data_IF_813174845337
#
_entry.id   IF_813174845337
#
_cell.length_a   1.000
_cell.length_b   1.000
_cell.length_c   1.000
_cell.angle_alpha   90.00
_cell.angle_beta   90.00
_cell.angle_gamma   90.00
#
_symmetry.space_group_name_H-M   'P 1'
#
loop_
_entity.id
_entity.type
_entity.pdbx_description
1 polymer ?
#
# COMPACT_ATOMS: atom_id res chain seq x y z
N UNK A 1 13.51 23.62 0.48
CA UNK A 1 13.99 22.85 1.43
C UNK A 1 13.15 22.17 2.68
N UNK A 2 12.53 21.18 2.14
CA UNK A 2 11.48 20.33 3.33
C UNK A 2 11.78 20.03 4.64
N UNK A 3 11.17 21.07 5.63
CA UNK A 3 11.47 20.80 7.42
C UNK A 3 11.28 19.74 7.63
N UNK A 4 11.93 18.62 8.28
CA UNK A 4 12.75 17.27 8.59
C UNK A 4 11.59 17.44 9.75
N UNK A 5 11.12 18.47 10.73
CA UNK A 5 10.45 18.79 11.63
C UNK A 5 8.98 18.26 11.03
N UNK A 6 8.45 19.48 9.90
CA UNK A 6 7.32 18.95 9.12
C UNK A 6 7.21 17.77 9.03
N UNK A 7 8.08 16.93 8.25
CA UNK A 7 7.72 15.33 7.54
C UNK A 7 7.26 14.62 8.89
N UNK A 8 8.54 14.58 10.06
CA UNK A 8 8.26 13.35 10.83
C UNK A 8 7.02 13.66 11.68
N UNK A 9 6.28 15.29 11.66
CA UNK A 9 4.96 15.36 12.23
C UNK A 9 3.47 14.81 11.37
N UNK A 10 3.79 15.31 9.51
CA UNK A 10 3.44 14.49 9.12
C UNK A 10 2.88 13.05 8.91
N UNK A 11 3.91 12.34 9.56
CA UNK A 11 4.64 10.71 9.30
C UNK A 11 3.70 10.36 10.29
N UNK A 12 3.78 10.46 11.36
CA UNK A 12 3.50 10.53 12.88
C UNK A 12 1.72 10.35 12.46
N UNK A 13 1.08 11.93 12.42
CA UNK A 13 -0.69 11.26 12.06
C UNK A 13 -0.73 10.17 11.14
N UNK A 14 -0.24 10.04 10.21
CA UNK A 14 -0.12 9.05 9.08
C UNK A 14 -0.40 8.13 9.27
N UNK A 15 1.08 7.44 10.27
CA UNK A 15 0.86 6.14 10.92
C UNK A 15 0.05 6.02 12.10
N UNK A 16 -0.33 7.01 12.62
CA UNK A 16 -1.82 6.66 13.90
C UNK A 16 -3.35 6.81 12.89
N UNK A 17 -3.24 7.61 11.85
CA UNK A 17 -4.38 7.43 10.95
C UNK A 17 -4.22 6.05 10.64
N UNK A 18 -3.93 5.35 10.08
CA UNK A 18 -2.99 3.84 9.29
C UNK A 18 -3.73 2.65 10.56
N UNK A 19 -3.39 3.15 11.21
CA UNK A 19 -3.16 2.10 12.28
C UNK A 19 -4.62 2.01 13.17
N UNK A 20 -5.66 2.84 13.45
CA UNK A 20 -6.44 2.94 13.39
C UNK A 20 -7.78 2.41 12.20
N UNK A 21 -7.59 1.61 11.30
CA UNK A 21 -8.15 1.43 10.47
C UNK A 21 -8.58 -0.21 10.40
N UNK A 22 -9.48 -1.09 10.82
CA UNK A 22 -9.33 -2.42 10.95
C UNK A 22 -9.34 -3.11 9.37
N UNK A 23 -8.75 -4.10 9.93
CA UNK A 23 -8.76 -4.96 8.55
C UNK A 23 -10.20 -5.73 8.21
N UNK A 24 -10.35 -5.53 6.79
CA UNK A 24 -11.45 -5.86 6.74
C UNK A 24 -11.48 -7.92 6.68
N UNK A 25 -12.89 -8.05 7.12
CA UNK A 25 -13.26 -9.38 7.19
C UNK A 25 -12.96 -9.90 5.37
N UNK A 26 -13.00 -11.18 5.33
CA UNK A 26 -12.25 -11.91 3.88
C UNK A 26 -13.99 -11.70 3.04
N UNK A 27 -13.78 -10.70 1.71
CA UNK A 27 -15.14 -10.93 0.76
C UNK A 27 -15.69 -12.40 0.51
N UNK A 28 -16.17 -12.54 -0.47
CA UNK A 28 -16.45 -14.21 -0.72
C UNK A 28 -16.01 -13.90 -2.52
N UNK A 29 -15.93 -12.60 -2.60
CA UNK A 29 -15.98 -12.77 -4.20
C UNK A 29 -14.30 -12.83 -4.48
N UNK A 30 -14.22 -13.34 -5.30
CA UNK A 30 -13.05 -13.70 -6.00
C UNK A 30 -12.90 -12.35 -7.14
N UNK A 31 -11.79 -11.32 -6.59
CA UNK A 31 -11.38 -10.21 -7.39
C UNK A 31 -10.51 -10.78 -7.99
N UNK A 32 -10.56 -10.51 -9.68
CA UNK A 32 -9.75 -10.52 -10.96
C UNK A 32 -8.51 -9.53 -10.60
N UNK A 33 -7.54 -10.32 -10.60
CA UNK A 33 -6.08 -9.17 -10.55
C UNK A 33 -5.16 -9.84 -11.83
N UNK A 34 -4.59 -8.45 -12.32
CA UNK A 34 -3.98 -8.69 -13.95
C UNK A 34 -2.47 -8.72 -13.36
N UNK A 35 -2.43 -7.76 -12.37
CA UNK A 35 -1.41 -7.12 -11.43
C UNK A 35 -1.73 -6.72 -10.26
N UNK A 36 -0.20 -6.59 -9.59
CA UNK A 36 -0.42 -5.99 -7.78
C UNK A 36 -0.35 -4.72 -7.39
N UNK A 37 -0.55 -3.98 -8.32
CA UNK A 37 -0.84 -2.62 -8.41
C UNK A 37 -2.46 -2.53 -8.49
N UNK A 38 -3.12 -3.35 -9.87
CA UNK A 38 -4.18 -3.55 -9.85
C UNK A 38 -5.10 -4.14 -9.16
N UNK A 39 -4.55 -5.99 -8.04
CA UNK A 39 -5.76 -5.94 -7.33
C UNK A 39 -5.83 -4.56 -5.91
N UNK A 40 -4.49 -3.73 -5.73
CA UNK A 40 -4.46 -2.75 -4.37
C UNK A 40 -5.33 -1.95 -4.72
N UNK A 41 -5.65 -0.98 -6.26
CA UNK A 41 -6.88 -0.73 -6.53
C UNK A 41 -8.00 -1.59 -6.68
N UNK A 42 -8.47 -2.50 -6.69
CA UNK A 42 -9.60 -3.31 -6.78
C UNK A 42 -9.94 -3.30 -5.45
N UNK A 43 -9.11 -3.69 -4.30
CA UNK A 43 -9.55 -4.08 -2.70
C UNK A 43 -9.62 -2.71 -2.35
N UNK A 44 -9.26 -1.71 -2.40
CA UNK A 44 -9.60 -0.12 -2.37
C UNK A 44 -10.67 0.09 -3.03
N UNK A 45 -11.46 -0.07 -3.77
CA UNK A 45 -12.58 0.13 -4.50
C UNK A 45 -13.97 -0.89 -3.64
N UNK A 46 -13.38 -2.22 -3.42
CA UNK A 46 -14.44 -2.88 -2.90
C UNK A 46 -14.46 -2.88 -1.36
N UNK A 47 -13.50 -2.73 -0.75
CA UNK A 47 -13.58 -2.08 0.58
C UNK A 47 -13.69 -0.96 1.24
N UNK A 48 -13.67 0.07 0.42
CA UNK A 48 -13.77 1.63 0.51
C UNK A 48 -12.54 1.87 1.73
N UNK A 49 -11.34 1.58 1.82
CA UNK A 49 -10.34 1.73 2.73
C UNK A 49 -8.83 2.01 1.74
N UNK A 50 -8.30 2.79 2.58
CA UNK A 50 -6.97 3.16 2.06
C UNK A 50 -6.34 1.92 2.36
N UNK A 51 -4.85 2.06 1.16
CA UNK A 51 -4.36 1.09 1.84
C UNK A 51 -2.49 1.81 2.19
N UNK A 52 -2.14 1.06 3.25
CA UNK A 52 -1.09 1.46 3.35
C UNK A 52 0.64 2.01 2.57
N UNK A 53 1.30 3.20 2.66
CA UNK A 53 2.18 3.71 1.98
C UNK A 53 3.13 2.48 1.47
N UNK A 54 3.84 1.77 2.76
CA UNK A 54 4.85 0.35 2.15
C UNK A 54 3.82 -0.22 1.14
N UNK A 55 2.86 -0.81 1.61
CA UNK A 55 1.53 -1.40 1.31
C UNK A 55 1.60 -1.33 -0.57
N UNK A 56 1.57 -0.50 -0.87
CA UNK A 56 1.30 0.30 -2.22
C UNK A 56 3.03 0.36 -3.05
N UNK A 57 4.34 0.97 -2.80
CA UNK A 57 5.46 0.70 -2.83
C UNK A 57 5.93 -0.72 -3.24
N UNK A 58 5.27 -1.58 -1.94
CA UNK A 58 5.42 -3.04 -1.98
C UNK A 58 5.18 -3.63 -3.69
N UNK A 59 3.67 -3.52 -3.90
CA UNK A 59 2.91 -4.01 -4.68
C UNK A 59 3.43 -3.54 -6.22
N UNK A 60 3.71 -2.21 -6.24
CA UNK A 60 4.92 -1.72 -7.50
C UNK A 60 5.67 -2.16 -7.40
N UNK A 61 6.93 -2.45 -6.15
CA UNK A 61 8.16 -3.30 -6.55
C UNK A 61 7.71 -4.44 -7.15
N UNK A 62 6.41 -5.07 -6.55
CA UNK A 62 6.73 -6.80 -6.84
C UNK A 62 5.84 -6.52 -8.82
N UNK A 63 5.30 -5.70 -8.82
CA UNK A 63 5.22 -5.81 -10.50
C UNK A 63 6.16 -5.52 -11.52
N UNK A 64 7.29 -4.75 -11.19
CA UNK A 64 8.34 -4.17 -11.32
C UNK A 64 9.42 -5.19 -11.36
N UNK A 65 9.43 -6.24 -10.63
CA UNK A 65 10.37 -7.41 -10.41
C UNK A 65 10.12 -8.48 -11.53
N UNK A 66 8.52 -8.31 -12.46
CA UNK A 66 8.29 -9.39 -13.29
C UNK A 66 8.11 -8.95 -14.77
N UNK A 67 9.10 -7.59 -14.45
CA UNK A 67 9.86 -7.03 -16.15
C UNK A 67 11.18 -7.98 -16.31
N UNK A 68 10.70 -8.29 -17.52
CA UNK A 68 12.27 -9.15 -18.23
C UNK A 68 12.00 -10.94 -17.76
N UNK A 69 11.08 -10.75 -16.77
CA UNK A 69 10.64 -12.47 -16.00
C UNK A 69 10.09 -12.87 -17.20
N UNK A 70 9.66 -14.49 -17.32
CA UNK A 70 8.77 -15.53 -17.90
C UNK A 70 7.59 -15.12 -18.14
N UNK A 71 7.07 -14.70 -16.91
CA UNK A 71 5.69 -14.43 -16.62
C UNK A 71 5.43 -13.12 -16.94
N UNK A 72 6.06 -11.93 -17.54
CA UNK A 72 5.55 -10.53 -17.51
C UNK A 72 4.77 -10.60 -17.95
N UNK A 73 4.36 -11.18 -19.13
CA UNK A 73 3.23 -11.07 -20.04
C UNK A 73 1.56 -11.65 -19.30
N UNK A 74 2.04 -12.68 -18.78
CA UNK A 74 1.22 -13.67 -18.10
C UNK A 74 0.18 -12.55 -17.01
N UNK A 75 -1.13 -12.75 -16.88
CA UNK A 75 -2.07 -11.82 -15.92
C UNK A 75 -1.75 -12.95 -14.31
N UNK A 76 -0.97 -11.76 -12.93
CA UNK A 76 -1.10 -12.26 -12.28
C UNK A 76 -2.02 -13.50 -11.44
N UNK A 77 -3.51 -13.68 -11.94
CA UNK A 77 -4.12 -14.07 -11.25
C UNK A 77 -4.37 -15.29 -12.43
N UNK A 78 -3.13 -16.07 -13.22
CA UNK A 78 -2.99 -16.93 -13.64
C UNK A 78 -1.84 -17.94 -12.97
N UNK A 79 -0.91 -17.12 -12.65
CA UNK A 79 0.47 -17.82 -11.88
C UNK A 79 -0.20 -17.65 -10.36
N UNK A 80 -0.89 -16.37 -9.81
CA UNK A 80 -1.21 -16.75 -7.88
C UNK A 80 -2.57 -16.63 -7.78
N UNK A 81 -3.53 -17.72 -7.45
CA UNK A 81 -4.75 -17.86 -7.26
C UNK A 81 -5.29 -16.39 -6.59
N UNK A 82 -6.47 -15.85 -6.93
CA UNK A 82 -6.24 -14.77 -6.43
C UNK A 82 -6.96 -14.14 -5.08
N UNK A 83 -7.38 -15.73 -4.07
CA UNK A 83 -7.83 -15.49 -3.10
C UNK A 83 -6.44 -15.78 -2.02
N UNK A 84 -5.06 -16.32 -2.84
CA UNK A 84 -3.66 -16.48 -1.88
C UNK A 84 -3.15 -14.64 -2.17
N UNK A 85 -3.50 -14.22 -3.07
CA UNK A 85 -2.66 -13.01 -3.65
C UNK A 85 -3.57 -11.63 -3.00
N UNK A 86 -5.16 -11.64 -2.26
CA UNK A 86 -5.82 -11.27 -1.43
C UNK A 86 -5.30 -11.34 -0.02
N UNK A 87 -5.25 -12.67 0.80
CA UNK A 87 -4.63 -12.99 1.77
C UNK A 87 -3.63 -12.60 2.17
N UNK A 88 -1.96 -12.69 0.89
CA UNK A 88 -1.01 -12.03 1.43
C UNK A 88 -1.04 -10.72 1.29
N UNK A 89 -1.88 -9.72 0.74
CA UNK A 89 -1.88 -8.44 0.33
C UNK A 89 -2.53 -7.79 2.03
N UNK A 90 -3.72 -8.43 2.57
CA UNK A 90 -4.26 -8.59 3.34
C UNK A 90 -3.27 -8.53 4.90
N UNK A 91 -2.40 -9.52 4.79
CA UNK A 91 -1.59 -9.83 6.00
C UNK A 91 -0.32 -8.75 6.07
N UNK A 92 0.20 -8.69 4.45
CA UNK A 92 1.00 -7.46 5.14
C UNK A 92 0.49 -6.19 5.12
N UNK A 93 -0.58 -5.50 4.58
CA UNK A 93 -1.14 -4.56 5.54
C UNK A 93 -1.39 -4.30 6.63
N UNK A 94 -1.55 -5.64 7.24
CA UNK A 94 -1.59 -5.23 8.52
C UNK A 94 -0.17 -5.06 9.51
N UNK A 95 0.58 -5.87 8.89
CA UNK A 95 2.30 -5.94 9.55
C UNK A 95 2.41 -4.32 9.10
N UNK A 96 2.06 -3.83 8.10
CA UNK A 96 2.29 -2.35 7.96
C UNK A 96 1.48 -1.36 8.88
N UNK A 97 0.21 -1.43 9.02
CA UNK A 97 -0.49 -1.15 9.78
C UNK A 97 0.26 -0.57 11.05
N UNK A 98 0.38 -1.83 12.03
CA UNK A 98 0.91 -1.94 12.86
C UNK A 98 2.76 -1.70 13.82
N UNK A 99 3.30 -2.01 12.20
CA UNK A 99 4.59 -1.87 13.32
C UNK A 99 5.56 -0.89 12.70
N UNK A 100 5.57 -0.02 11.63
CA UNK A 100 6.87 1.10 11.16
C UNK A 100 6.53 2.11 12.08
N UNK A 101 7.86 2.56 12.56
CA UNK A 101 7.87 4.10 13.22
C UNK A 101 7.57 4.97 11.90
N UNK A 102 6.86 5.70 12.47
CA UNK A 102 6.58 7.56 12.31
C UNK A 102 8.23 7.92 11.56
N UNK A 103 9.40 7.57 12.64
CA UNK A 103 10.63 8.12 11.78
C UNK A 103 11.01 7.55 10.36
N UNK A 104 10.79 5.65 10.65
CA UNK A 104 11.35 5.31 9.44
C UNK A 104 10.75 5.77 7.89
N UNK A 105 9.44 6.15 8.46
CA UNK A 105 8.67 6.87 6.81
C UNK A 105 9.13 7.98 6.69
N UNK A 106 9.10 9.07 7.31
CA UNK A 106 10.26 10.40 6.96
C UNK A 106 10.92 10.04 6.43
N UNK A 107 11.90 9.06 6.61
CA UNK A 107 13.14 8.77 6.11
C UNK A 107 12.97 8.73 4.66
N UNK A 108 11.87 7.47 4.56
CA UNK A 108 11.63 7.20 2.96
C UNK A 108 11.19 7.71 2.29
N UNK A 109 10.31 9.02 2.49
CA UNK A 109 9.39 10.32 2.25
C UNK A 109 10.47 10.86 1.69
N UNK A 110 11.32 11.36 2.26
CA UNK A 110 12.60 12.23 2.00
C UNK A 110 13.50 11.59 0.95
N UNK A 111 13.76 10.08 0.80
CA UNK A 111 13.97 9.79 -0.11
C UNK A 111 13.10 9.78 -1.31
N UNK A 112 12.09 9.51 -1.41
CA UNK A 112 11.13 9.39 -2.06
C UNK A 112 10.33 10.46 -2.46
N UNK A 113 10.43 11.55 -3.01
CA UNK A 113 8.90 12.97 -2.23
C UNK A 113 8.06 12.51 -3.65
N UNK A 114 8.56 12.13 -4.54
CA UNK A 114 7.33 11.73 -5.73
C UNK A 114 6.25 11.09 -5.62
N UNK A 115 7.13 9.79 -4.89
CA UNK A 115 5.89 8.74 -4.59
C UNK A 115 4.88 8.56 -3.57
N UNK A 116 5.41 9.75 -2.43
CA UNK A 116 5.17 10.12 -0.97
C UNK A 116 4.04 11.07 -1.42
N UNK A 117 3.87 12.03 -2.15
CA UNK A 117 2.67 12.72 -2.50
C UNK A 117 1.28 11.92 -3.37
N UNK A 118 1.74 10.88 -4.20
CA UNK A 118 0.71 10.57 -4.86
C UNK A 118 0.06 9.67 -4.09
N UNK A 119 -0.16 8.75 -2.40
CA UNK A 119 -0.70 8.27 -2.03
C UNK A 119 -1.10 8.74 -0.51
N UNK A 120 -0.76 10.10 -0.01
CA UNK A 120 -0.49 11.11 1.23
C UNK A 120 -1.57 11.75 0.89
N UNK A 121 -1.83 12.62 -0.19
CA UNK A 121 -2.20 13.80 -0.06
C UNK A 121 -3.98 13.29 -0.69
N UNK A 122 -3.42 11.97 -1.41
CA UNK A 122 -5.61 11.28 -1.30
C UNK A 122 -6.03 11.09 -0.12
N UNK A 123 -5.48 11.06 0.94
CA UNK A 123 -6.03 10.89 2.22
C UNK A 123 -6.30 12.12 3.03
N UNK A 124 -7.57 12.29 3.17
CA UNK A 124 -7.60 13.77 4.05
C UNK A 124 -6.99 13.46 5.39
N UNK A 125 -5.92 13.39 5.71
CA UNK A 125 -5.96 13.67 7.21
C UNK A 125 -6.04 14.64 8.01
N UNK A 126 -7.10 14.68 8.84
CA UNK A 126 -7.98 15.87 9.75
C UNK A 126 -6.61 16.61 9.77
N UNK A 127 -6.77 18.12 9.39
CA UNK A 127 -6.26 19.15 9.69
C UNK A 127 -4.52 19.44 9.74
N UNK A 128 -4.53 19.47 8.32
CA UNK A 128 -2.93 19.95 8.04
C UNK A 128 -2.85 21.46 8.90
#
# INVERSE_FOLDING_TARGET
MFDAGALIRKAKMYQEYMNNIPIPLPHKSIIPCTSWEGLGNSVKQLYGQPLHYLTNALLRQWDRMRIESENEFQPLDTIIHPSKAEALLWSTEHVHRISPSHHHLAKLWVSDPMFYHTFIDSIDLPNS
#
